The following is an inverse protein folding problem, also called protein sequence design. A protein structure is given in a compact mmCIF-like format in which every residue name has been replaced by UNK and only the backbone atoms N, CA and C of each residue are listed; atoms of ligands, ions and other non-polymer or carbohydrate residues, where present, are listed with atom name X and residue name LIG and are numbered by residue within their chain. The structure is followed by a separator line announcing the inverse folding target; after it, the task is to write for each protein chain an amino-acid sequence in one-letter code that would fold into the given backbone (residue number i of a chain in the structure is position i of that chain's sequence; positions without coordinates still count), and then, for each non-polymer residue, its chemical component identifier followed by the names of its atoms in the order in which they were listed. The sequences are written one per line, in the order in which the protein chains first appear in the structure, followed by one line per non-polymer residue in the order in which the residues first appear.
data_IF_127514122837
#
_entry.id   IF_127514122837
#
_cell.length_a   1.000
_cell.length_b   1.000
_cell.length_c   1.000
_cell.angle_alpha   90.00
_cell.angle_beta   90.00
_cell.angle_gamma   90.00
#
_symmetry.space_group_name_H-M   'P 1'
#
loop_
_entity.id
_entity.type
_entity.pdbx_description
1 polymer ?
#
# COMPACT_ATOMS: atom_id res chain seq x y z
N UNK A 1 14.61 -27.05 23.55
CA UNK A 1 14.01 -26.04 24.60
C UNK A 1 13.99 -24.44 23.89
N UNK A 2 12.87 -23.96 22.72
CA UNK A 2 12.97 -23.25 22.51
C UNK A 2 11.43 -22.93 21.67
N UNK A 3 10.50 -23.46 23.13
CA UNK A 3 9.14 -23.36 22.50
C UNK A 3 8.32 -22.46 23.46
N UNK A 4 8.91 -21.28 23.84
CA UNK A 4 8.55 -20.67 24.54
C UNK A 4 8.35 -18.62 24.04
N UNK A 5 8.56 -18.79 22.82
CA UNK A 5 7.82 -17.39 22.28
C UNK A 5 6.81 -17.03 21.86
N UNK A 6 5.81 -17.83 22.20
CA UNK A 6 4.46 -17.53 21.58
C UNK A 6 3.89 -16.38 22.80
N UNK A 7 4.37 -14.84 22.81
CA UNK A 7 4.23 -14.06 23.39
C UNK A 7 3.11 -13.32 23.26
N UNK A 8 1.83 -14.12 23.66
CA UNK A 8 0.64 -13.21 23.62
C UNK A 8 -0.04 -11.73 23.32
N UNK A 9 0.49 -11.60 22.11
CA UNK A 9 0.52 -10.22 21.63
C UNK A 9 -1.02 -9.49 22.45
N UNK A 10 -0.80 -8.88 23.65
CA UNK A 10 -2.01 -8.41 24.08
C UNK A 10 -2.26 -7.03 22.79
N UNK A 11 -3.70 -7.43 22.50
CA UNK A 11 -4.06 -6.36 21.58
C UNK A 11 -4.22 -4.64 21.65
N UNK A 12 -4.67 -4.59 23.31
CA UNK A 12 -3.95 -3.06 23.19
C UNK A 12 -2.82 -2.81 23.16
N UNK A 13 -1.81 -3.53 23.52
CA UNK A 13 -0.25 -3.09 23.44
C UNK A 13 0.06 -2.80 21.44
N UNK A 14 -0.72 -3.51 20.64
CA UNK A 14 -0.44 -3.45 19.74
C UNK A 14 -1.29 -1.83 18.33
N UNK A 15 -2.14 -2.02 18.84
CA UNK A 15 -3.67 -0.80 18.73
C UNK A 15 -2.74 0.54 19.12
N UNK A 16 -2.24 0.59 20.23
CA UNK A 16 -1.77 1.76 20.95
C UNK A 16 -0.29 2.37 19.99
N UNK A 17 0.89 1.27 19.62
CA UNK A 17 1.21 1.52 18.35
C UNK A 17 1.49 1.85 17.33
N UNK A 18 0.09 1.47 16.70
CA UNK A 18 -0.64 1.36 15.39
C UNK A 18 -1.23 2.93 15.33
N UNK A 19 -1.57 3.36 16.20
CA UNK A 19 -2.10 4.51 16.45
C UNK A 19 -1.30 5.76 16.51
N UNK A 20 0.15 4.93 17.13
CA UNK A 20 0.54 6.18 17.26
C UNK A 20 2.34 6.73 15.84
N UNK A 21 1.85 5.23 14.96
CA UNK A 21 2.42 5.54 13.60
C UNK A 21 1.44 5.80 12.85
N UNK A 22 0.32 6.08 13.20
CA UNK A 22 -1.07 6.79 11.93
C UNK A 22 -0.54 8.67 12.48
N UNK A 23 -0.65 8.65 13.72
CA UNK A 23 -0.54 10.00 14.17
C UNK A 23 1.43 10.39 13.45
N UNK A 24 2.16 9.83 13.82
CA UNK A 24 3.61 10.41 13.47
C UNK A 24 3.76 10.29 11.77
N UNK A 25 3.42 9.47 10.73
CA UNK A 25 2.89 9.48 9.90
C UNK A 25 1.96 10.46 9.14
N UNK A 26 0.72 11.17 9.78
CA UNK A 26 0.05 12.16 9.16
C UNK A 26 0.64 13.49 9.63
N UNK A 27 1.97 13.18 10.99
CA UNK A 27 2.70 14.70 11.25
C UNK A 27 3.66 14.98 10.23
N UNK A 28 4.56 13.73 9.80
CA UNK A 28 5.29 13.96 8.63
C UNK A 28 4.88 14.38 7.51
N UNK A 29 3.59 13.66 7.01
CA UNK A 29 3.27 13.85 5.51
C UNK A 29 2.33 15.48 5.77
N UNK A 30 1.97 16.03 6.82
CA UNK A 30 1.94 17.12 6.87
C UNK A 30 2.66 18.73 6.87
N UNK A 31 3.90 18.27 7.52
CA UNK A 31 5.37 18.73 7.95
C UNK A 31 5.80 18.51 6.51
N UNK A 32 6.01 17.86 5.71
CA UNK A 32 6.34 18.14 4.24
C UNK A 32 5.73 19.03 3.16
N UNK A 33 4.04 19.01 3.52
CA UNK A 33 3.08 19.21 2.69
C UNK A 33 3.16 20.92 3.16
N UNK A 34 3.28 21.30 4.17
CA UNK A 34 3.69 22.59 4.89
C UNK A 34 5.42 23.32 4.21
N UNK A 35 6.36 22.23 4.34
CA UNK A 35 7.53 22.53 3.62
C UNK A 35 7.89 23.00 2.18
N UNK A 36 6.89 22.38 1.51
CA UNK A 36 7.21 22.11 -0.05
C UNK A 36 5.64 23.07 -0.83
N UNK A 37 4.96 23.74 0.62
CA UNK A 37 4.09 24.55 0.13
C UNK A 37 2.62 24.01 -1.14
N UNK A 38 2.37 22.86 -0.95
CA UNK A 38 1.92 22.12 -1.89
C UNK A 38 0.25 21.96 -0.92
N UNK A 39 -0.81 22.55 -2.07
CA UNK A 39 -1.93 22.31 -1.87
C UNK A 39 -2.08 20.89 -2.71
N UNK A 40 -2.65 19.96 -1.24
CA UNK A 40 -3.33 18.33 -2.28
C UNK A 40 -4.82 18.70 -2.96
N UNK A 41 -5.28 19.93 -2.36
CA UNK A 41 -7.00 19.94 -3.01
C UNK A 41 -6.80 20.30 -4.09
N UNK A 42 -5.73 20.99 -4.74
CA UNK A 42 -5.63 21.32 -6.11
C UNK A 42 -5.71 20.50 -7.12
N UNK A 43 -4.63 19.41 -6.58
CA UNK A 43 -5.01 18.37 -7.51
C UNK A 43 -5.63 17.23 -7.25
N UNK A 44 -6.49 16.93 -8.25
CA UNK A 44 -7.67 15.88 -8.06
C UNK A 44 -6.68 14.53 -7.65
N UNK A 45 -4.94 14.02 -8.03
CA UNK A 45 -4.88 13.24 -8.04
C UNK A 45 -3.94 12.81 -6.14
N UNK A 46 -3.93 14.36 -5.78
CA UNK A 46 -2.69 14.65 -4.90
C UNK A 46 -3.18 13.45 -3.40
N UNK A 47 -4.93 14.26 -3.31
CA UNK A 47 -5.73 13.61 -1.81
C UNK A 47 -5.08 11.88 -2.00
N UNK A 48 -5.55 11.24 -3.29
CA UNK A 48 -5.44 9.98 -3.35
C UNK A 48 -4.10 9.48 -2.92
N UNK A 49 -3.28 10.05 -3.82
CA UNK A 49 -1.46 9.45 -3.30
C UNK A 49 -1.16 9.68 -2.01
N UNK A 50 -1.73 11.25 -1.61
CA UNK A 50 -1.81 11.49 -0.08
C UNK A 50 -1.65 10.56 1.25
N UNK A 51 -2.54 10.20 0.75
CA UNK A 51 -3.66 8.81 1.60
C UNK A 51 -2.91 7.43 1.36
N UNK A 52 -2.48 6.77 0.13
CA UNK A 52 -1.57 6.08 -0.61
C UNK A 52 -0.10 5.93 0.83
N UNK A 53 0.42 7.41 0.30
CA UNK A 53 1.53 7.78 1.18
C UNK A 53 1.44 7.52 3.07
N UNK A 54 0.01 8.09 3.53
CA UNK A 54 0.28 7.84 4.50
C UNK A 54 0.10 7.03 4.81
N UNK A 55 -0.79 5.95 4.34
CA UNK A 55 -0.92 4.09 5.16
C UNK A 55 0.48 3.44 4.97
N UNK A 56 1.31 3.97 3.47
CA UNK A 56 2.36 3.36 3.44
C UNK A 56 3.74 3.85 4.62
N UNK A 57 3.49 4.91 4.85
CA UNK A 57 4.51 5.76 6.00
C UNK A 57 3.82 5.17 7.73
N UNK A 58 2.68 5.08 7.77
CA UNK A 58 1.98 4.42 9.02
C UNK A 58 2.51 2.65 8.82
N UNK A 59 2.97 1.90 7.72
CA UNK A 59 2.84 0.67 8.01
C UNK A 59 4.44 0.79 8.01
N UNK A 60 5.81 1.36 7.41
CA UNK A 60 7.00 1.68 7.70
C UNK A 60 7.06 1.76 9.39
N UNK A 61 6.84 2.91 9.65
CA UNK A 61 6.57 3.32 11.25
C UNK A 61 6.21 2.10 12.32
N UNK A 62 4.96 1.76 12.17
CA UNK A 62 4.65 0.63 12.78
C UNK A 62 5.23 -0.61 12.51
N UNK A 63 5.74 -1.38 11.91
CA UNK A 63 7.27 -1.85 11.58
C UNK A 63 8.47 -2.03 12.57
N UNK A 64 9.15 -0.42 12.30
CA UNK A 64 10.15 -0.29 13.37
C UNK A 64 9.43 0.17 15.01
N UNK A 65 8.52 0.78 15.39
CA UNK A 65 7.92 0.70 16.34
C UNK A 65 7.51 -0.79 17.01
N UNK A 66 7.00 -1.85 16.12
CA UNK A 66 6.59 -2.95 16.92
C UNK A 66 7.80 -3.50 17.89
N UNK A 67 9.75 -3.09 16.97
CA UNK A 67 10.84 -3.75 17.84
C UNK A 67 10.99 -3.11 19.12
N UNK A 68 10.19 -2.05 19.68
CA UNK A 68 10.68 -1.75 20.56
C UNK A 68 12.26 -1.37 21.15
N UNK A 69 12.94 -1.28 20.08
CA UNK A 69 14.02 -0.37 20.52
C UNK A 69 14.59 0.75 20.13
N UNK A 70 14.60 1.40 20.70
CA UNK A 70 15.15 3.41 20.36
C UNK A 70 15.28 3.68 18.90
N UNK A 71 16.63 3.17 18.84
CA UNK A 71 17.83 3.04 17.88
C UNK A 71 16.74 3.03 16.72
N UNK A 72 16.26 2.08 16.43
CA UNK A 72 15.39 1.54 15.33
C UNK A 72 14.47 2.44 14.98
N UNK A 73 13.38 2.88 16.10
CA UNK A 73 12.27 3.82 16.19
C UNK A 73 12.77 4.90 15.53
N UNK A 74 14.30 5.58 15.79
CA UNK A 74 14.53 6.92 15.04
C UNK A 74 15.15 6.84 13.83
N UNK A 75 15.21 5.64 12.97
CA UNK A 75 15.97 5.26 12.00
C UNK A 75 14.20 5.05 11.21
N UNK A 76 13.48 4.61 11.83
CA UNK A 76 12.48 4.79 10.82
C UNK A 76 11.85 6.19 10.77
N UNK A 77 11.60 6.88 11.63
CA UNK A 77 11.39 8.27 11.35
C UNK A 77 12.40 8.64 10.51
N UNK A 78 13.89 8.53 10.65
CA UNK A 78 14.75 9.20 9.02
C UNK A 78 14.25 8.57 7.91
N UNK A 79 13.75 7.69 7.79
CA UNK A 79 13.28 6.81 6.37
C UNK A 79 11.89 7.47 5.98
N UNK A 80 10.84 7.28 7.17
CA UNK A 80 9.79 8.30 7.00
C UNK A 80 9.41 9.46 6.24
N UNK A 81 10.64 10.40 6.96
CA UNK A 81 10.92 11.43 6.30
C UNK A 81 11.44 11.59 4.89
N UNK A 82 12.54 10.94 4.75
CA UNK A 82 13.18 10.49 3.15
C UNK A 82 12.56 10.12 2.55
N UNK A 83 11.75 9.36 2.51
CA UNK A 83 10.60 8.50 1.78
C UNK A 83 9.37 9.95 1.49
N UNK A 84 8.97 10.78 2.77
CA UNK A 84 7.99 11.46 2.41
C UNK A 84 8.87 12.53 1.08
N UNK A 85 9.89 13.34 1.59
CA UNK A 85 10.51 14.47 1.07
C UNK A 85 10.95 13.85 -0.77
N UNK A 86 11.31 12.54 -0.77
CA UNK A 86 11.68 11.91 -2.07
C UNK A 86 10.12 11.94 -2.95
N UNK A 87 9.24 11.54 -2.58
CA UNK A 87 7.66 11.57 -2.63
C UNK A 87 7.69 12.73 -3.67
N UNK A 88 7.51 14.07 -2.28
CA UNK A 88 7.30 15.15 -2.89
C UNK A 88 8.03 16.21 -3.88
N UNK A 89 9.83 15.49 -3.76
CA UNK A 89 10.26 16.36 -5.20
C UNK A 89 10.13 15.15 -6.46
N UNK A 90 9.94 14.37 -6.33
CA UNK A 90 9.39 13.59 -7.45
C UNK A 90 8.30 13.93 -8.39
N UNK A 91 7.56 14.45 -7.13
CA UNK A 91 5.97 14.94 -7.42
C UNK A 91 6.00 16.27 -7.78
N UNK A 92 6.99 17.47 -7.64
CA UNK A 92 7.09 18.55 -8.01
C UNK A 92 8.08 18.48 -9.54
N UNK A 93 9.03 17.43 -9.33
CA UNK A 93 9.66 17.27 -10.87
C UNK A 93 9.03 17.20 -12.06
N UNK A 94 7.52 16.40 -11.60
CA UNK A 94 7.18 15.39 -13.01
C UNK A 94 6.19 16.81 -13.62
N UNK A 95 5.91 17.84 -12.41
CA UNK A 95 4.54 18.82 -12.56
C UNK A 95 5.13 19.95 -13.13
N UNK A 96 6.51 20.24 -13.06
CA UNK A 96 7.55 21.08 -13.70
C UNK A 96 7.67 20.36 -14.90
N UNK A 97 7.86 19.28 -15.30
CA UNK A 97 7.85 18.48 -16.78
C UNK A 97 6.81 18.73 -17.70
N UNK A 98 5.59 18.26 -16.83
CA UNK A 98 4.18 18.65 -17.52
C UNK A 98 3.93 20.26 -17.64
N UNK A 99 4.21 20.77 -16.97
CA UNK A 99 3.51 22.51 -17.08
C UNK A 99 4.57 22.69 -18.43
N UNK A 100 5.43 22.44 -19.03
CA UNK A 100 6.15 22.58 -19.91
C UNK A 100 6.18 21.75 -21.12
N UNK A 101 5.02 21.31 -21.34
CA UNK A 101 4.43 20.40 -22.31
C UNK A 101 3.29 20.39 -22.75
N UNK A 102 2.66 21.01 -21.91
CA UNK A 102 1.28 20.79 -21.74
C UNK A 102 0.72 22.70 -21.55
N UNK A 103 -0.03 23.00 -22.78
CA UNK A 103 -0.56 24.39 -22.85
C UNK A 103 -1.93 24.16 -22.20
N UNK A 104 -2.07 25.02 -20.86
CA UNK A 104 -3.27 24.99 -19.59
C UNK A 104 -4.33 25.17 -20.03
N UNK A 105 -5.01 24.27 -20.69
CA UNK A 105 -6.85 24.70 -21.29
C UNK A 105 -7.34 24.25 -20.03
N UNK A 106 -8.20 24.91 -19.17
CA UNK A 106 -9.35 24.18 -18.54
C UNK A 106 -9.58 23.22 -18.86
N UNK A 107 -9.27 22.35 -18.52
CA UNK A 107 -9.97 20.97 -18.39
C UNK A 107 -11.53 21.17 -17.72
N UNK A 108 -12.73 21.29 -18.59
CA UNK A 108 -13.71 21.28 -17.64
C UNK A 108 -14.37 20.20 -16.82
N UNK A 109 -14.38 19.67 -15.98
CA UNK A 109 -14.61 19.30 -14.92
C UNK A 109 -16.11 17.91 -15.27
N UNK A 110 -15.39 17.00 -16.61
CA UNK A 110 -16.27 15.93 -17.24
C UNK A 110 -16.50 15.03 -15.61
N UNK A 111 -17.93 14.36 -15.28
CA UNK A 111 -18.18 13.65 -14.67
C UNK A 111 -17.11 11.99 -14.80
N UNK A 112 -16.64 11.56 -15.49
CA UNK A 112 -15.88 10.57 -15.72
C UNK A 112 -14.61 10.75 -15.04
N UNK A 113 -13.85 12.03 -15.05
CA UNK A 113 -13.10 12.73 -14.24
C UNK A 113 -13.11 12.26 -12.79
N UNK A 114 -14.43 12.03 -12.24
CA UNK A 114 -14.21 11.93 -10.99
C UNK A 114 -14.39 10.44 -10.98
N UNK A 115 -15.26 9.37 -11.74
CA UNK A 115 -15.42 8.45 -11.55
C UNK A 115 -13.88 7.78 -11.55
N UNK A 116 -13.04 8.22 -12.25
CA UNK A 116 -11.95 8.00 -12.31
C UNK A 116 -10.85 7.71 -11.21
N UNK A 117 -11.18 8.85 -10.78
CA UNK A 117 -10.83 9.41 -9.30
C UNK A 117 -11.21 8.53 -8.37
N UNK A 118 -12.51 8.15 -8.11
CA UNK A 118 -12.68 7.45 -6.96
C UNK A 118 -12.43 5.98 -7.52
N UNK A 119 -12.46 5.45 -8.48
CA UNK A 119 -12.24 3.80 -8.91
C UNK A 119 -10.60 3.94 -8.15
N UNK A 120 -9.74 4.91 -8.77
CA UNK A 120 -7.86 4.60 -8.54
C UNK A 120 -8.04 4.75 -6.79
N UNK A 121 -8.63 6.01 -6.00
CA UNK A 121 -8.44 5.65 -4.76
C UNK A 121 -8.82 4.50 -4.09
N UNK A 122 -10.35 3.82 -4.52
CA UNK A 122 -10.78 2.74 -4.08
C UNK A 122 -9.77 1.48 -4.18
N UNK A 123 -9.21 1.19 -5.60
CA UNK A 123 -8.51 0.44 -5.81
C UNK A 123 -7.11 0.35 -5.13
N UNK A 124 -6.39 1.08 -4.80
CA UNK A 124 -5.34 1.55 -4.00
C UNK A 124 -5.70 1.20 -2.77
N UNK A 125 -6.81 1.59 -1.90
CA UNK A 125 -7.27 1.69 -0.68
C UNK A 125 -7.43 -0.33 -0.28
N UNK A 126 -7.76 -0.72 -1.43
CA UNK A 126 -8.42 -2.24 -1.24
C UNK A 126 -7.41 -2.87 -1.30
N UNK A 127 -6.36 -2.52 -2.32
CA UNK A 127 -4.66 -2.89 -2.36
C UNK A 127 -3.78 -3.01 -1.09
N UNK A 128 -3.97 -1.59 -0.96
CA UNK A 128 -3.58 -1.71 0.79
C UNK A 128 -4.28 -2.22 1.75
N UNK A 129 -5.55 -2.20 1.90
CA UNK A 129 -6.17 -2.89 3.17
C UNK A 129 -5.92 -4.74 2.91
N UNK A 130 -5.94 -5.31 1.30
CA UNK A 130 -5.15 -6.61 1.05
C UNK A 130 -3.98 -6.84 1.63
N UNK A 131 -2.86 -5.87 1.13
CA UNK A 131 -1.81 -5.69 1.22
C UNK A 131 -1.44 -6.34 3.19
N UNK A 132 -2.02 -5.55 4.08
CA UNK A 132 -2.00 -5.72 5.55
C UNK A 132 -2.68 -6.36 5.86
N UNK A 133 -4.32 -7.27 5.58
CA UNK A 133 -4.79 -8.21 5.47
C UNK A 133 -4.06 -9.50 5.43
N UNK A 134 -2.96 -9.71 4.31
CA UNK A 134 -2.30 -10.95 3.85
C UNK A 134 -1.27 -10.81 5.06
N UNK A 135 -0.42 -9.49 5.61
CA UNK A 135 0.35 -10.16 6.75
C UNK A 135 -0.25 -10.26 7.88
N UNK A 136 -1.13 -9.71 7.99
CA UNK A 136 -1.83 -9.74 9.22
C UNK A 136 -2.17 -11.38 9.50
N UNK A 137 -2.77 -12.47 8.46
CA UNK A 137 -3.52 -13.25 8.45
C UNK A 137 -2.11 -14.25 7.93
N UNK A 138 -0.52 -13.90 7.88
CA UNK A 138 -0.10 -15.06 7.19
C UNK A 138 1.04 -15.60 8.40
N UNK A 139 -0.09 -15.61 9.41
CA UNK A 139 0.19 -17.08 10.45
C UNK A 139 -0.63 -18.24 10.37
N UNK A 140 -1.93 -18.16 8.74
CA UNK A 140 -2.49 -18.98 8.77
C UNK A 140 -1.97 -19.77 7.60
N UNK A 141 -1.99 -21.01 8.23
CA UNK A 141 -1.01 -22.04 6.96
C UNK A 141 -1.79 -22.18 5.26
N UNK A 142 -3.01 -21.73 5.48
CA UNK A 142 -3.91 -21.72 3.94
C UNK A 142 -3.85 -20.47 3.28
N UNK A 143 -3.29 -19.52 3.80
CA UNK A 143 -2.74 -17.84 2.85
C UNK A 143 -1.20 -18.35 2.95
N UNK A 144 -0.10 -18.72 3.21
CA UNK A 144 0.70 -19.27 3.07
C UNK A 144 0.80 -19.84 1.84
N UNK A 145 0.37 -20.91 1.52
CA UNK A 145 -0.25 -21.57 0.75
C UNK A 145 -0.56 -20.98 -0.74
N UNK A 146 -1.62 -19.99 -0.73
CA UNK A 146 -1.76 -19.27 -1.59
C UNK A 146 -0.80 -18.22 -2.20
N UNK A 147 -0.10 -17.80 -1.37
CA UNK A 147 0.84 -16.35 -0.91
C UNK A 147 1.88 -17.92 -2.63
N UNK A 148 2.31 -18.71 -1.89
CA UNK A 148 3.56 -19.61 -2.89
C UNK A 148 3.03 -19.54 -4.25
N UNK A 149 1.53 -19.79 -4.15
CA UNK A 149 0.86 -20.58 -5.73
C UNK A 149 0.86 -19.25 -6.39
N UNK A 150 0.23 -17.90 -5.85
CA UNK A 150 0.11 -16.65 -6.72
C UNK A 150 1.52 -16.21 -7.11
N UNK A 151 2.87 -16.49 -6.33
CA UNK A 151 4.04 -15.57 -6.51
C UNK A 151 4.61 -17.09 -7.21
N UNK A 152 4.04 -18.14 -7.87
CA UNK A 152 4.26 -19.01 -8.34
C UNK A 152 3.49 -18.61 -9.89
N UNK A 153 2.83 -17.56 -10.29
CA UNK A 153 1.97 -17.41 -11.37
C UNK A 153 0.55 -17.59 -11.31
N UNK A 154 0.53 -18.78 -10.14
CA UNK A 154 -0.97 -19.42 -10.18
C UNK A 154 -1.03 -20.06 -11.48
N UNK A 155 -0.62 -21.43 -11.34
CA UNK A 155 -0.28 -22.41 -12.47
C UNK A 155 -2.00 -22.81 -12.60
N UNK A 156 -2.88 -21.48 -13.80
CA UNK A 156 -4.25 -21.96 -13.80
C UNK A 156 -4.39 -22.41 -15.28
N UNK A 157 -2.80 -22.81 -15.53
CA UNK A 157 -3.31 -23.82 -16.93
C UNK A 157 -3.89 -25.24 -16.44
N UNK A 158 -3.72 -25.86 -15.50
CA UNK A 158 -4.42 -27.26 -15.18
C UNK A 158 -5.66 -27.02 -14.52
N UNK A 159 -6.31 -26.18 -13.73
CA UNK A 159 -7.44 -25.81 -13.53
C UNK A 159 -8.39 -25.41 -14.89
N UNK A 160 -7.43 -24.53 -15.70
CA UNK A 160 -8.15 -24.35 -16.86
C UNK A 160 -8.73 -25.50 -17.91
N UNK A 161 -7.24 -26.40 -18.24
CA UNK A 161 -7.11 -27.92 -19.24
C UNK A 161 -8.58 -28.77 -18.65
N UNK A 162 -8.47 -28.66 -17.39
CA UNK A 162 -9.50 -29.86 -16.76
C UNK A 162 -11.50 -29.10 -16.89
N UNK A 163 -11.28 -27.79 -16.87
CA UNK A 163 -12.50 -27.01 -16.81
C UNK A 163 -12.85 -27.16 -18.40
N UNK A 164 -12.15 -26.79 -19.29
CA UNK A 164 -12.28 -27.15 -20.88
C UNK A 164 -12.04 -28.77 -21.04
N UNK A 165 -11.77 -29.58 -20.46
CA UNK A 165 -11.73 -30.54 -20.85
C UNK A 165 -13.13 -31.35 -20.05
N UNK A 166 -13.94 -31.05 -19.43
CA UNK A 166 -14.89 -31.28 -18.61
C UNK A 166 -15.87 -30.75 -19.67
N UNK A 167 -16.07 -29.55 -20.28
CA UNK A 167 -16.80 -29.12 -21.36
C UNK A 167 -16.77 -29.64 -22.94
N UNK A 168 -15.68 -30.22 -22.67
CA UNK A 168 -15.62 -31.01 -24.51
C UNK A 168 -15.30 -32.65 -24.18
N UNK A 169 -15.79 -33.01 -23.18
CA UNK A 169 -16.14 -34.43 -22.64
C UNK A 169 -14.55 -35.05 -22.92
N UNK A 170 -13.75 -34.51 -23.14
CA UNK A 170 -12.26 -35.59 -23.59
C UNK A 170 -11.65 -36.10 -22.28
N UNK A 171 -11.89 -37.42 -22.42
CA UNK A 171 -10.72 -38.54 -20.83
C UNK A 171 -9.80 -38.14 -21.16
N UNK A 172 -8.99 -37.51 -19.86
CA UNK A 172 -7.73 -36.95 -19.31
C UNK A 172 -6.62 -37.84 -19.53
N UNK A 173 -5.83 -37.25 -21.03
CA UNK A 173 -4.36 -37.53 -21.26
C UNK A 173 -3.80 -37.87 -19.73
N UNK A 174 -3.24 -39.11 -19.84
CA UNK A 174 -2.59 -39.46 -18.89
C UNK A 174 -0.74 -39.66 -19.44
N UNK A 175 -0.40 -38.33 -19.43
CA UNK A 175 1.59 -38.36 -19.14
C UNK A 175 2.05 -36.57 -18.73
#
# INVERSE_FOLDING_TARGET
MQLTQARARTGRAVVATDILAVGVAAAVLGLTLAGFGLSLTEKPGGIVLGFVLLLALTNLLATFFATRVWKLAGLGLAFAVTVAVAYFTGFEIIDHLLAATMSRRPIDRSPLDLTVRIVAVTSFVVIFIVQNFIQSFAHLPWVQVFYVHANNGFYLDIPFRRITGWFYGQPAAVS
#
